data_IF_017787692905
#
_entry.id   IF_017787692905
#
_cell.length_a   1.000
_cell.length_b   1.000
_cell.length_c   1.000
_cell.angle_alpha   90.00
_cell.angle_beta   90.00
_cell.angle_gamma   90.00
#
_symmetry.space_group_name_H-M   'P 1'
#
loop_
_entity.id
_entity.type
_entity.pdbx_description
1 polymer ?
#
# COMPACT_ATOMS: atom_id res chain seq x y z
N UNK A 1 2.62 -81.93 48.09
CA UNK A 1 1.42 -80.43 48.90
C UNK A 1 1.72 -79.58 47.92
N UNK A 2 0.72 -79.23 46.87
CA UNK A 2 1.03 -78.09 45.67
C UNK A 2 -0.40 -77.30 46.16
N UNK A 3 -0.20 -76.61 46.70
CA UNK A 3 -0.72 -75.12 46.98
C UNK A 3 -1.43 -73.98 45.90
N UNK A 4 -2.39 -74.59 45.19
CA UNK A 4 -2.92 -73.55 43.84
C UNK A 4 -3.38 -72.79 44.16
N UNK A 5 -2.86 -71.39 44.39
CA UNK A 5 -3.58 -69.98 44.60
C UNK A 5 -4.47 -69.46 43.42
N UNK A 6 -5.94 -69.53 42.89
CA UNK A 6 -6.05 -68.96 41.91
C UNK A 6 -6.30 -67.10 42.21
N UNK A 7 -6.02 -66.71 41.51
CA UNK A 7 -6.19 -65.35 41.07
C UNK A 7 -7.10 -64.79 40.31
N UNK A 8 -8.24 -64.27 41.00
CA UNK A 8 -9.17 -63.52 39.81
C UNK A 8 -8.71 -62.60 39.29
N UNK A 9 -7.89 -61.86 38.28
CA UNK A 9 -8.00 -60.41 38.02
C UNK A 9 -9.14 -60.37 37.55
N UNK A 10 -9.25 -58.95 37.89
CA UNK A 10 -10.51 -58.10 37.09
C UNK A 10 -10.04 -57.53 36.33
N UNK A 11 -10.40 -57.54 34.96
CA UNK A 11 -9.88 -56.44 33.74
C UNK A 11 -11.28 -55.43 34.08
N UNK A 12 -10.32 -53.80 34.15
CA UNK A 12 -10.91 -52.69 34.41
C UNK A 12 -10.66 -52.80 32.54
N UNK A 13 -12.27 -52.06 31.79
CA UNK A 13 -12.66 -51.37 30.87
C UNK A 13 -12.00 -49.75 30.67
N UNK A 14 -11.57 -49.51 30.32
CA UNK A 14 -10.92 -48.02 29.68
C UNK A 14 -11.47 -47.89 28.47
N UNK A 15 -12.61 -47.22 28.84
CA UNK A 15 -13.36 -46.02 28.11
C UNK A 15 -12.66 -45.00 27.30
N UNK A 16 -11.97 -45.21 26.14
CA UNK A 16 -11.64 -43.72 25.63
C UNK A 16 -12.46 -42.82 25.07
N UNK A 17 -13.17 -41.68 25.50
CA UNK A 17 -13.74 -40.64 24.87
C UNK A 17 -12.57 -39.60 23.84
N UNK A 18 -12.89 -39.98 22.34
CA UNK A 18 -11.95 -39.10 22.22
C UNK A 18 -13.13 -37.70 21.47
N UNK A 19 -12.94 -36.81 22.81
CA UNK A 19 -13.51 -35.41 22.77
C UNK A 19 -12.17 -34.72 22.67
N UNK A 20 -12.22 -33.77 21.27
CA UNK A 20 -11.10 -33.36 20.51
C UNK A 20 -11.65 -31.83 21.50
N UNK A 21 -10.84 -31.12 21.92
CA UNK A 21 -11.38 -29.78 22.54
C UNK A 21 -11.20 -28.54 21.35
N UNK A 22 -12.22 -28.38 20.71
CA UNK A 22 -12.23 -27.13 19.97
C UNK A 22 -11.21 -25.78 20.67
N UNK A 23 -10.73 -24.88 19.79
CA UNK A 23 -9.74 -24.14 20.59
C UNK A 23 -11.08 -23.24 20.86
N UNK A 24 -10.99 -22.65 22.16
CA UNK A 24 -12.20 -21.13 22.33
C UNK A 24 -11.27 -20.05 21.52
N UNK A 25 -11.86 -19.62 21.15
CA UNK A 25 -11.13 -18.23 20.39
C UNK A 25 -11.79 -17.64 21.07
N UNK A 26 -10.85 -16.93 22.40
CA UNK A 26 -11.12 -15.78 22.73
C UNK A 26 -11.41 -14.15 21.89
N UNK A 27 -12.30 -14.14 21.93
CA UNK A 27 -12.84 -12.50 21.52
C UNK A 27 -11.38 -11.47 22.05
N UNK A 28 -10.86 -10.94 21.27
CA UNK A 28 -9.92 -9.81 21.65
C UNK A 28 -11.26 -8.65 22.75
N UNK A 29 -11.04 -8.80 23.57
CA UNK A 29 -11.52 -6.92 23.69
C UNK A 29 -10.30 -6.18 23.36
N UNK A 30 -10.59 -5.86 22.27
CA UNK A 30 -9.51 -4.81 21.67
C UNK A 30 -10.20 -3.12 22.32
N UNK A 31 -9.37 -2.62 23.15
CA UNK A 31 -10.08 -1.28 23.58
C UNK A 31 -10.06 -0.51 22.07
N UNK A 32 -10.82 0.59 22.24
CA UNK A 32 -11.57 0.95 20.60
C UNK A 32 -10.31 2.11 20.48
N UNK A 33 -9.57 2.20 21.22
CA UNK A 33 -8.48 2.95 21.00
C UNK A 33 -7.24 2.27 20.26
N UNK A 34 -7.04 0.72 20.46
CA UNK A 34 -5.59 0.62 19.89
C UNK A 34 -6.74 -0.35 18.59
N UNK A 35 -7.43 -0.04 18.22
CA UNK A 35 -8.27 -0.58 16.45
C UNK A 35 -8.19 0.89 16.18
N UNK A 36 -8.23 2.22 16.39
CA UNK A 36 -8.30 3.41 15.81
C UNK A 36 -7.44 3.31 15.65
N UNK A 37 -5.67 2.95 16.69
CA UNK A 37 -4.32 3.52 15.91
C UNK A 37 -3.99 2.43 14.48
N UNK A 38 -4.55 1.13 14.99
CA UNK A 38 -4.20 0.35 13.43
C UNK A 38 -4.97 0.88 12.27
N UNK A 39 -5.92 1.58 12.31
CA UNK A 39 -6.38 2.22 10.93
C UNK A 39 -5.57 3.60 10.66
N UNK A 40 -4.73 4.29 11.38
CA UNK A 40 -3.90 5.02 11.03
C UNK A 40 -3.10 4.30 9.79
N UNK A 41 -2.97 4.76 8.36
CA UNK A 41 -1.99 4.48 7.81
C UNK A 41 -1.03 6.05 7.88
N UNK A 42 0.12 5.72 8.52
CA UNK A 42 0.76 7.16 8.97
C UNK A 42 1.61 7.59 7.39
N UNK A 43 1.61 6.53 6.84
CA UNK A 43 2.61 7.09 5.30
C UNK A 43 1.94 6.19 4.30
N UNK A 44 0.75 6.64 3.75
CA UNK A 44 0.12 6.66 3.05
C UNK A 44 0.23 6.68 1.26
N UNK A 45 2.03 7.43 1.50
CA UNK A 45 2.15 7.39 -0.01
C UNK A 45 3.85 6.80 0.42
N UNK A 46 4.36 5.92 -1.06
CA UNK A 46 5.61 5.57 -0.31
C UNK A 46 6.43 6.69 -1.57
N UNK A 47 6.25 8.09 -1.68
CA UNK A 47 6.85 9.40 -1.92
C UNK A 47 6.99 10.28 -1.59
N UNK A 48 7.61 10.77 -1.15
CA UNK A 48 7.75 12.80 -0.52
C UNK A 48 7.68 13.64 -1.29
N UNK A 49 6.27 13.88 -0.96
CA UNK A 49 5.76 14.94 -1.97
C UNK A 49 6.72 16.75 -1.40
N UNK A 50 6.92 16.97 -1.95
CA UNK A 50 8.00 18.35 -1.59
C UNK A 50 6.80 18.97 -1.50
N UNK A 51 7.11 20.48 -0.49
CA UNK A 51 6.44 21.49 0.25
C UNK A 51 6.28 22.47 -0.70
N UNK A 52 4.74 22.92 -1.24
CA UNK A 52 4.66 23.62 -1.80
C UNK A 52 5.26 25.10 -0.87
N UNK A 53 5.97 25.82 -1.89
CA UNK A 53 6.54 27.17 -1.53
C UNK A 53 5.34 28.38 -1.83
N UNK A 54 5.41 29.11 -0.94
CA UNK A 54 4.12 30.43 -0.81
C UNK A 54 5.02 31.56 -1.54
N UNK A 55 4.01 32.46 -2.10
CA UNK A 55 4.32 34.35 -2.44
C UNK A 55 5.23 33.72 -3.53
N UNK A 56 6.32 34.24 -4.49
CA UNK A 56 7.34 35.05 -5.34
C UNK A 56 8.12 33.33 -6.10
N UNK A 57 7.69 32.53 -4.77
CA UNK A 57 8.79 31.05 -4.90
C UNK A 57 7.55 30.00 -5.14
N UNK A 58 6.06 30.24 -5.75
CA UNK A 58 5.44 29.16 -5.62
C UNK A 58 5.54 28.04 -6.91
N UNK A 59 5.59 29.14 -8.02
CA UNK A 59 6.38 28.59 -9.45
C UNK A 59 7.88 27.86 -9.45
N UNK A 60 8.74 28.12 -8.25
CA UNK A 60 9.81 28.06 -8.45
C UNK A 60 11.03 26.71 -8.19
N UNK A 61 9.92 25.43 -8.86
CA UNK A 61 11.04 24.50 -8.81
C UNK A 61 11.01 23.33 -7.59
N UNK A 62 9.43 23.24 -7.30
CA UNK A 62 9.49 21.78 -6.61
C UNK A 62 9.07 21.05 -8.23
N UNK A 63 9.10 21.17 -9.47
CA UNK A 63 8.86 20.05 -10.34
C UNK A 63 9.50 20.96 -11.86
N UNK A 64 10.40 21.31 -11.54
CA UNK A 64 10.80 22.51 -13.11
C UNK A 64 10.25 21.12 -14.20
N UNK A 65 9.78 21.96 -15.00
CA UNK A 65 9.37 21.10 -16.48
C UNK A 65 10.47 22.30 -17.21
N UNK A 66 11.47 21.01 -18.07
CA UNK A 66 12.66 22.14 -18.84
C UNK A 66 11.62 22.09 -20.20
N UNK A 67 12.44 23.22 -21.11
CA UNK A 67 11.91 24.02 -22.09
C UNK A 67 11.82 22.55 -23.08
N UNK A 68 10.71 22.30 -24.17
CA UNK A 68 10.54 20.95 -24.81
C UNK A 68 10.83 21.71 -26.40
N UNK A 69 12.20 21.53 -26.87
CA UNK A 69 12.41 22.13 -27.70
C UNK A 69 12.19 23.51 -28.00
N UNK A 70 12.99 24.62 -26.54
CA UNK A 70 12.80 25.66 -26.38
C UNK A 70 11.39 26.32 -26.26
N UNK A 71 10.27 25.65 -26.35
CA UNK A 71 8.96 25.90 -25.62
C UNK A 71 8.92 25.42 -24.64
N UNK A 72 8.14 26.53 -23.59
CA UNK A 72 7.33 26.06 -22.60
C UNK A 72 6.32 25.53 -22.16
N UNK A 73 6.34 24.04 -22.10
CA UNK A 73 4.72 23.26 -21.83
C UNK A 73 4.82 23.58 -20.86
N UNK A 74 5.14 23.70 -19.64
CA UNK A 74 4.64 24.15 -18.25
C UNK A 74 3.46 25.31 -18.57
N UNK A 75 1.91 24.65 -18.52
CA UNK A 75 0.81 25.65 -18.36
C UNK A 75 0.84 26.53 -19.55
N UNK A 76 1.09 25.69 -20.85
CA UNK A 76 0.91 26.57 -22.20
C UNK A 76 -0.52 25.76 -22.19
N UNK A 77 -1.01 27.18 -22.55
CA UNK A 77 -2.69 27.42 -23.07
C UNK A 77 -3.14 26.44 -24.06
N UNK A 78 -4.17 26.11 -24.63
CA UNK A 78 -4.51 25.03 -25.73
C UNK A 78 -4.33 25.40 -27.01
N UNK A 79 -4.43 27.29 -26.76
CA UNK A 79 -4.29 28.06 -28.03
C UNK A 79 -2.74 27.86 -28.33
N UNK A 80 -2.24 27.99 -27.42
CA UNK A 80 -0.48 28.32 -27.64
C UNK A 80 0.16 26.66 -27.86
N UNK A 81 -0.72 25.84 -27.96
CA UNK A 81 -0.40 24.31 -28.07
C UNK A 81 -0.33 24.01 -29.56
N UNK A 82 -1.66 24.82 -30.11
CA UNK A 82 -2.23 24.29 -31.28
C UNK A 82 -1.64 25.41 -32.35
N UNK A 83 -1.05 26.64 -32.02
CA UNK A 83 -0.25 27.34 -32.95
C UNK A 83 0.83 26.76 -32.71
N UNK A 84 1.44 26.71 -32.12
CA UNK A 84 3.06 25.56 -31.89
C UNK A 84 2.99 24.56 -32.89
N UNK A 85 1.91 23.73 -32.85
CA UNK A 85 1.47 22.39 -34.28
C UNK A 85 1.49 22.88 -34.93
N UNK A 86 0.47 24.00 -35.44
CA UNK A 86 -0.10 23.94 -36.47
C UNK A 86 1.79 25.27 -37.53
N UNK A 87 2.25 25.48 -36.57
CA UNK A 87 3.23 26.85 -37.34
C UNK A 87 4.47 25.69 -37.56
N UNK A 88 4.69 24.38 -37.21
CA UNK A 88 5.55 23.55 -36.80
C UNK A 88 6.60 23.47 -35.78
N UNK A 89 6.59 24.16 -34.80
CA UNK A 89 7.61 24.66 -33.58
C UNK A 89 7.74 23.67 -32.99
N UNK A 90 6.24 22.59 -32.97
CA UNK A 90 6.63 21.94 -31.96
C UNK A 90 5.67 20.38 -32.52
N UNK A 91 6.20 19.20 -32.76
CA UNK A 91 5.16 18.10 -33.32
C UNK A 91 4.86 17.50 -32.20
N UNK A 92 3.81 16.53 -32.25
CA UNK A 92 2.91 15.67 -31.26
C UNK A 92 4.06 14.84 -30.72
N UNK A 93 4.83 14.66 -31.38
CA UNK A 93 6.08 13.53 -31.08
C UNK A 93 6.99 14.12 -30.20
N UNK A 94 7.24 15.40 -29.80
CA UNK A 94 8.15 15.76 -29.51
C UNK A 94 7.68 16.27 -28.45
N UNK A 95 6.19 17.02 -27.84
CA UNK A 95 5.42 16.63 -26.80
C UNK A 95 5.37 15.60 -26.03
N UNK A 96 4.90 14.12 -26.63
CA UNK A 96 4.86 12.98 -25.84
C UNK A 96 6.24 12.48 -25.07
N UNK A 97 7.10 13.03 -26.51
CA UNK A 97 8.69 12.45 -25.48
C UNK A 97 9.59 13.52 -24.03
N UNK A 98 8.96 15.29 -24.76
CA UNK A 98 9.35 16.01 -23.36
C UNK A 98 8.26 15.19 -21.50
N UNK A 99 6.95 14.95 -22.04
CA UNK A 99 6.75 14.22 -20.96
C UNK A 99 6.67 12.80 -20.65
N UNK A 100 7.24 11.98 -21.32
CA UNK A 100 8.18 10.83 -21.18
C UNK A 100 9.47 11.05 -19.95
N UNK A 101 10.20 12.20 -20.78
CA UNK A 101 11.20 12.35 -19.93
C UNK A 101 11.42 13.32 -18.31
N UNK A 102 9.87 13.50 -18.12
CA UNK A 102 9.74 14.04 -17.07
C UNK A 102 9.19 12.76 -15.88
N UNK A 103 8.91 11.35 -16.40
CA UNK A 103 8.42 10.22 -15.20
C UNK A 103 10.11 9.57 -15.16
#
# INVERSE_FOLDING_TARGET
MVLIKAFVTATTLIASTIGSPSPKYLKPVSNITDIVETQLLEDPSPYDFPILQNGSLADSGQFPMPLCNGFKLEEASIDQLQSALSNGTLTSVQIVMCYLERI
#
